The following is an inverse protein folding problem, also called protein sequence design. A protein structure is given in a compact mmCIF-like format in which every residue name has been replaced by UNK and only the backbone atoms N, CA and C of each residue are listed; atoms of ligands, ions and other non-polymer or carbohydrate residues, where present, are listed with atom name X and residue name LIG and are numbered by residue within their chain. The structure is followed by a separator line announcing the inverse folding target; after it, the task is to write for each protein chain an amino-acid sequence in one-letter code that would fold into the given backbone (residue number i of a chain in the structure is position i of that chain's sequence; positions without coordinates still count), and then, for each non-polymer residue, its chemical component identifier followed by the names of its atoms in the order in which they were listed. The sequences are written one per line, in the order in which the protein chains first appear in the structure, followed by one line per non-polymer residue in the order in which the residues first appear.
data_IF_086912400218
#
_entry.id   IF_086912400218
#
_cell.length_a   1.000
_cell.length_b   1.000
_cell.length_c   1.000
_cell.angle_alpha   90.00
_cell.angle_beta   90.00
_cell.angle_gamma   90.00
#
_symmetry.space_group_name_H-M   'P 1'
#
loop_
_entity.id
_entity.type
_entity.pdbx_description
1 polymer ?
#
# COMPACT_ATOMS: atom_id res chain seq x y z
N UNK A 1 6.12 -4.34 23.79
CA UNK A 1 6.22 -4.24 22.73
C UNK A 1 5.41 -4.78 21.12
N UNK A 2 4.57 -3.88 20.60
CA UNK A 2 3.60 -4.71 19.70
C UNK A 2 4.57 -4.51 18.29
N UNK A 3 4.40 -5.89 17.85
CA UNK A 3 4.85 -6.40 16.46
C UNK A 3 3.97 -6.26 15.81
N UNK A 4 4.64 -5.51 14.17
CA UNK A 4 3.28 -4.92 13.20
C UNK A 4 3.18 -6.50 12.85
N UNK A 5 2.07 -7.18 12.45
CA UNK A 5 1.52 -8.30 11.57
C UNK A 5 1.86 -8.18 10.02
N UNK A 6 2.30 -8.76 9.63
CA UNK A 6 2.32 -8.82 7.77
C UNK A 6 1.45 -10.12 7.30
N UNK A 7 0.29 -9.44 6.53
CA UNK A 7 -0.21 -10.65 5.70
C UNK A 7 0.03 -10.94 4.11
N UNK A 8 -0.02 -11.92 4.04
CA UNK A 8 -0.04 -12.08 2.24
C UNK A 8 -1.08 -10.71 1.63
N UNK A 9 -0.86 -10.78 0.58
CA UNK A 9 -1.56 -10.02 -0.85
C UNK A 9 -3.18 -10.56 -0.46
N UNK A 10 -3.29 -11.75 -0.90
CA UNK A 10 -4.65 -12.23 -0.97
C UNK A 10 -5.44 -12.41 -0.03
N UNK A 11 -4.75 -12.25 1.47
CA UNK A 11 -5.56 -12.01 2.98
C UNK A 11 -5.91 -10.72 3.19
N UNK A 12 -4.46 -9.58 2.43
CA UNK A 12 -5.08 -8.07 2.76
C UNK A 12 -6.24 -8.17 1.93
N UNK A 13 -6.17 -8.79 0.63
CA UNK A 13 -7.52 -7.99 -0.24
C UNK A 13 -8.94 -8.70 0.06
N UNK A 14 -8.61 -9.66 0.93
CA UNK A 14 -10.06 -9.68 1.72
C UNK A 14 -10.64 -9.32 2.61
N UNK A 15 -9.43 -8.95 2.81
CA UNK A 15 -9.76 -7.77 4.76
C UNK A 15 -10.21 -6.77 3.90
N UNK A 16 -9.64 -6.24 2.95
CA UNK A 16 -10.27 -4.92 2.29
C UNK A 16 -11.88 -5.17 1.86
N UNK A 17 -12.28 -5.97 1.03
CA UNK A 17 -13.40 -6.75 0.52
C UNK A 17 -14.45 -6.86 1.70
N UNK A 18 -14.17 -7.67 3.09
CA UNK A 18 -15.02 -7.77 3.78
C UNK A 18 -15.55 -6.42 4.65
N UNK A 19 -14.48 -5.27 4.20
CA UNK A 19 -14.58 -4.34 5.30
C UNK A 19 -13.93 -4.10 6.22
N UNK A 20 -13.27 -4.95 6.93
CA UNK A 20 -12.70 -5.11 7.99
C UNK A 20 -10.42 -4.27 8.07
N UNK A 21 -10.84 -4.08 6.92
CA UNK A 21 -9.26 -3.18 6.51
C UNK A 21 -9.68 -1.57 5.50
N UNK A 22 -9.38 -0.73 5.58
CA UNK A 22 -9.28 0.05 4.75
C UNK A 22 -8.00 0.13 3.94
N UNK A 23 -7.63 1.19 3.03
CA UNK A 23 -6.10 1.21 2.10
C UNK A 23 -4.94 1.57 3.20
N UNK A 24 -5.02 2.00 4.38
CA UNK A 24 -4.06 2.51 5.38
C UNK A 24 -3.18 0.82 6.06
N UNK A 25 -4.84 0.29 6.19
CA UNK A 25 -4.08 -0.83 7.00
C UNK A 25 -3.41 -1.85 6.23
N UNK A 26 -3.91 -1.86 5.01
CA UNK A 26 -3.50 -2.48 3.48
C UNK A 26 -2.32 -2.33 3.51
N UNK A 27 -1.59 -1.28 3.21
CA UNK A 27 -0.17 -0.91 3.16
C UNK A 27 0.77 -1.18 4.54
N UNK A 28 -0.17 -0.64 6.03
CA UNK A 28 0.68 -1.12 6.97
C UNK A 28 0.94 -2.22 7.52
N UNK A 29 0.60 -3.39 6.79
CA UNK A 29 0.32 -4.29 6.73
C UNK A 29 1.00 -5.44 5.67
N UNK A 30 1.22 -4.85 4.84
CA UNK A 30 2.07 -5.17 3.55
C UNK A 30 2.78 -5.72 3.52
N UNK A 31 4.26 -4.89 4.00
CA UNK A 31 5.32 -5.11 4.07
C UNK A 31 5.97 -4.01 4.40
N UNK A 32 7.09 -3.70 6.06
CA UNK A 32 7.99 -3.37 5.93
C UNK A 32 8.23 -2.30 4.92
N UNK A 33 8.78 -2.80 3.49
CA UNK A 33 9.14 -1.75 3.10
C UNK A 33 8.06 -1.03 2.16
N UNK A 34 7.08 -1.27 2.09
CA UNK A 34 5.66 -0.60 1.69
C UNK A 34 5.47 0.10 2.53
N UNK A 35 5.53 -0.11 3.77
CA UNK A 35 5.47 1.27 4.84
C UNK A 35 6.73 2.60 5.00
N UNK A 36 8.02 2.03 4.52
CA UNK A 36 9.15 2.80 4.15
C UNK A 36 8.43 3.75 2.94
N UNK A 37 7.94 3.06 1.93
CA UNK A 37 8.04 3.62 0.73
C UNK A 37 6.86 4.38 0.49
N UNK A 38 5.63 4.07 1.95
CA UNK A 38 5.03 4.88 1.45
C UNK A 38 4.66 6.58 2.29
N UNK A 39 5.98 5.79 3.74
CA UNK A 39 6.12 7.36 4.15
C UNK A 39 6.71 8.20 3.26
N UNK A 40 7.22 7.78 2.98
CA UNK A 40 8.38 9.03 1.55
C UNK A 40 7.79 9.03 -0.01
N UNK A 41 6.79 8.50 0.48
CA UNK A 41 5.72 9.22 -0.73
C UNK A 41 4.58 10.27 -0.77
N UNK A 42 4.36 10.06 0.57
CA UNK A 42 3.32 11.05 1.23
C UNK A 42 4.48 12.16 2.06
N UNK A 43 5.15 12.47 2.35
CA UNK A 43 6.45 13.18 2.24
C UNK A 43 6.91 14.20 1.13
N UNK A 44 6.92 13.30 -0.02
CA UNK A 44 7.71 13.98 -1.47
C UNK A 44 6.33 14.49 -1.66
N UNK A 45 5.40 14.16 -1.81
CA UNK A 45 4.27 14.91 -2.09
C UNK A 45 3.54 15.92 -1.30
N UNK A 46 3.81 15.46 0.06
CA UNK A 46 2.96 16.60 1.09
C UNK A 46 1.58 15.96 1.52
N UNK A 47 1.42 14.79 1.22
CA UNK A 47 -0.11 14.36 1.51
C UNK A 47 0.24 13.70 3.35
N UNK A 48 -0.90 13.78 3.42
CA UNK A 48 -1.51 13.56 4.92
C UNK A 48 -1.10 11.79 5.25
N UNK A 49 -0.84 11.17 6.03
CA UNK A 49 -1.50 9.58 6.31
C UNK A 49 -2.70 9.60 6.63
N UNK A 50 -3.25 8.79 5.60
CA UNK A 50 -4.68 8.89 5.56
C UNK A 50 -5.39 7.39 4.97
N UNK A 51 -6.17 6.82 4.48
CA UNK A 51 -7.01 5.95 3.68
C UNK A 51 -7.04 6.59 2.38
N UNK A 52 -7.24 7.62 2.51
CA UNK A 52 -7.04 8.51 0.78
C UNK A 52 -5.52 8.45 0.12
N UNK A 53 -4.67 8.52 0.81
CA UNK A 53 -3.34 8.80 0.51
C UNK A 53 -3.06 7.07 0.55
N UNK A 54 -2.97 6.21 1.24
CA UNK A 54 -2.81 5.21 0.93
C UNK A 54 -3.25 4.46 -0.47
N UNK A 55 -4.47 4.85 -0.94
CA UNK A 55 -5.24 4.24 -1.91
C UNK A 55 -4.33 4.95 -3.34
N UNK A 56 -3.99 6.05 -3.00
CA UNK A 56 -3.44 6.63 -3.94
C UNK A 56 -1.46 6.02 -4.18
N UNK A 57 -1.01 5.66 -2.70
CA UNK A 57 0.17 5.10 -2.94
C UNK A 57 0.17 3.39 -3.67
N UNK A 58 -1.32 2.83 -3.15
CA UNK A 58 -1.67 0.84 -3.92
C UNK A 58 -1.72 1.36 -5.26
N UNK A 59 -2.67 2.16 -5.69
CA UNK A 59 -2.39 2.86 -7.06
C UNK A 59 -1.41 2.73 -8.16
N UNK A 60 -0.50 3.81 -7.32
CA UNK A 60 1.21 4.30 -7.41
C UNK A 60 2.16 3.01 -8.04
N UNK A 61 1.92 1.82 -7.10
CA UNK A 61 2.82 0.99 -6.81
C UNK A 61 2.00 0.05 -8.14
N UNK A 62 0.76 -0.19 -8.20
CA UNK A 62 0.43 -1.01 -9.54
C UNK A 62 0.40 -0.50 -10.73
N UNK A 63 0.87 0.80 -10.75
CA UNK A 63 0.96 1.54 -12.06
C UNK A 63 2.79 1.37 -12.52
N UNK A 64 3.32 1.59 -11.62
CA UNK A 64 5.17 1.12 -11.38
C UNK A 64 4.76 -0.29 -12.37
N UNK A 65 4.37 -1.70 -11.59
CA UNK A 65 4.27 -2.48 -12.29
C UNK A 65 3.92 -3.14 -13.35
N UNK A 66 2.89 -2.21 -14.08
CA UNK A 66 2.17 -2.58 -15.48
C UNK A 66 3.34 -1.58 -16.25
N UNK A 67 3.75 -0.42 -15.77
CA UNK A 67 4.78 0.04 -16.94
C UNK A 67 5.80 -0.69 -17.20
N UNK A 68 6.31 -1.26 -15.85
CA UNK A 68 7.66 -2.25 -15.83
C UNK A 68 7.26 -3.53 -16.64
N UNK A 69 6.25 -3.67 -16.80
CA UNK A 69 6.14 -4.96 -17.49
C UNK A 69 5.32 -4.67 -19.18
N UNK A 70 4.59 -3.99 -19.10
CA UNK A 70 4.33 -3.38 -20.21
C UNK A 70 5.39 -2.41 -21.73
N UNK A 71 6.77 -2.57 -20.84
CA UNK A 71 7.90 -1.24 -21.97
C UNK A 71 7.99 -2.47 -22.85
N UNK A 72 8.18 -3.65 -22.82
CA UNK A 72 9.09 -4.42 -23.51
C UNK A 72 7.99 -4.73 -24.75
N UNK A 73 6.86 -4.29 -25.18
CA UNK A 73 6.20 -3.93 -26.21
C UNK A 73 6.73 -3.63 -27.14
#
# INVERSE_FOLDING_TARGET
MAKVKYYSEDELVQKIQSGEYGWLDFVNHHSREWVDEYEEFCRSRNLEVSNTSAEQFVNFKGKQLEEAMGSDV
#
